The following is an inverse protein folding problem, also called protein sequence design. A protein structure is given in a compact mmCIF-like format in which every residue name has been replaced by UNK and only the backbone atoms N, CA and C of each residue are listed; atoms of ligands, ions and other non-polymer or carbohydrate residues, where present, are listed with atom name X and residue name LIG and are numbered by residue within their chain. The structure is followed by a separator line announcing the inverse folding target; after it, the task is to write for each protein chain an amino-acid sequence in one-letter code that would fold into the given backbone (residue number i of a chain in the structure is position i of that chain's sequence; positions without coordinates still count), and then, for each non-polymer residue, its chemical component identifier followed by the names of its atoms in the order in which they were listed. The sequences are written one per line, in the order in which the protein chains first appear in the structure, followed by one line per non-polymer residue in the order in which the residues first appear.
data_IF_901473234926
#
_entry.id   IF_901473234926
#
_cell.length_a   1.000
_cell.length_b   1.000
_cell.length_c   1.000
_cell.angle_alpha   90.00
_cell.angle_beta   90.00
_cell.angle_gamma   90.00
#
_symmetry.space_group_name_H-M   'P 1'
#
loop_
_entity.id
_entity.type
_entity.pdbx_description
1 polymer ?
#
# COMPACT_ATOMS: atom_id res chain seq x y z
N UNK A 1 -58.06 -18.63 4.77
CA UNK A 1 -56.93 -18.81 3.50
C UNK A 1 -56.51 -17.59 2.95
N UNK A 2 -57.27 -16.54 3.21
CA UNK A 2 -56.57 -15.37 2.30
C UNK A 2 -56.17 -14.45 3.37
N UNK A 3 -55.86 -14.58 5.07
CA UNK A 3 -54.85 -14.06 5.90
C UNK A 3 -53.30 -14.39 5.20
N UNK A 4 -53.44 -15.99 5.30
CA UNK A 4 -51.72 -16.33 4.69
C UNK A 4 -51.28 -16.19 3.56
N UNK A 5 -52.03 -16.07 2.39
CA UNK A 5 -52.09 -15.58 1.52
C UNK A 5 -51.33 -13.90 2.09
N UNK A 6 -52.14 -13.05 1.98
CA UNK A 6 -51.76 -11.51 2.57
C UNK A 6 -50.16 -11.67 3.05
N UNK A 7 -50.08 -12.45 4.40
CA UNK A 7 -48.80 -12.46 4.91
C UNK A 7 -47.65 -13.16 3.64
N UNK A 8 -48.07 -14.32 3.39
CA UNK A 8 -47.08 -14.53 2.38
C UNK A 8 -46.68 -13.60 1.32
N UNK A 9 -47.48 -12.46 0.76
CA UNK A 9 -47.09 -11.61 0.03
C UNK A 9 -46.17 -10.52 0.52
N UNK A 10 -46.79 -10.34 1.97
CA UNK A 10 -46.03 -9.17 2.73
C UNK A 10 -44.44 -9.89 3.12
N UNK A 11 -44.24 -11.47 3.36
CA UNK A 11 -43.01 -11.79 3.60
C UNK A 11 -41.96 -11.63 2.16
N UNK A 12 -42.90 -12.06 1.01
CA UNK A 12 -42.45 -11.67 -0.19
C UNK A 12 -41.54 -10.05 -0.34
N UNK A 13 -42.05 -9.54 -0.14
CA UNK A 13 -41.94 -7.94 -0.37
C UNK A 13 -40.52 -7.82 0.39
N UNK A 14 -41.03 -7.91 1.56
CA UNK A 14 -39.95 -7.61 2.77
C UNK A 14 -38.53 -8.37 2.09
N UNK A 15 -38.32 -9.69 1.89
CA UNK A 15 -37.35 -10.21 1.18
C UNK A 15 -36.75 -9.85 0.13
N UNK A 16 -37.57 -9.52 -0.67
CA UNK A 16 -37.30 -8.45 -1.94
C UNK A 16 -35.68 -7.17 -1.40
N UNK A 17 -36.36 -6.48 -0.39
CA UNK A 17 -36.06 -5.39 -0.25
C UNK A 17 -35.24 -5.72 0.34
N UNK A 18 -34.73 -6.70 1.51
CA UNK A 18 -33.03 -6.75 2.04
C UNK A 18 -32.04 -7.23 1.09
N UNK A 19 -32.84 -8.19 -0.26
CA UNK A 19 -32.00 -8.54 -1.02
C UNK A 19 -31.59 -6.87 -2.26
N UNK A 20 -32.46 -5.97 -2.17
CA UNK A 20 -32.00 -5.15 -2.95
C UNK A 20 -30.64 -4.59 -2.39
N UNK A 21 -31.40 -4.32 -1.24
CA UNK A 21 -30.37 -3.55 -0.06
C UNK A 21 -29.13 -4.05 -0.09
N UNK A 22 -28.76 -5.56 0.27
CA UNK A 22 -27.38 -5.84 0.22
C UNK A 22 -26.90 -6.63 -1.38
N UNK A 23 -27.33 -6.14 -2.22
CA UNK A 23 -27.03 -5.68 -3.46
C UNK A 23 -26.53 -4.42 -3.97
N UNK A 24 -27.24 -3.71 -3.53
CA UNK A 24 -26.90 -2.29 -3.45
C UNK A 24 -25.16 -2.02 -2.76
N UNK A 25 -25.50 -2.38 -1.71
CA UNK A 25 -24.17 -2.00 -0.85
C UNK A 25 -22.87 -3.06 -1.57
N UNK A 26 -23.11 -4.20 -1.93
CA UNK A 26 -22.79 -5.19 -2.75
C UNK A 26 -21.64 -3.99 -4.19
N UNK A 27 -22.80 -3.61 -5.09
CA UNK A 27 -22.41 -2.49 -6.54
C UNK A 27 -21.80 -1.25 -5.69
N UNK A 28 -22.19 -0.64 -4.23
CA UNK A 28 -21.26 0.35 -4.01
C UNK A 28 -19.88 -0.20 -3.57
N UNK A 29 -19.72 -1.66 -2.78
CA UNK A 29 -18.61 -1.70 -2.63
C UNK A 29 -17.33 -2.10 -3.79
N UNK A 30 -18.38 -2.77 -4.93
CA UNK A 30 -17.58 -3.25 -6.08
C UNK A 30 -17.11 -1.59 -7.05
N UNK A 31 -18.18 -0.55 -6.51
CA UNK A 31 -18.18 0.99 -7.46
C UNK A 31 -16.78 1.29 -6.82
N UNK A 32 -16.54 1.32 -5.36
CA UNK A 32 -16.02 1.84 -4.50
C UNK A 32 -14.47 1.33 -4.35
N UNK A 33 -14.03 -0.11 -4.92
CA UNK A 33 -12.91 -0.90 -5.21
C UNK A 33 -12.32 -0.41 -6.90
N UNK A 34 -13.29 -0.35 -7.58
CA UNK A 34 -13.01 0.03 -8.81
C UNK A 34 -12.35 1.32 -8.97
N UNK A 35 -13.16 2.86 -8.36
CA UNK A 35 -12.79 3.51 -7.98
C UNK A 35 -11.37 3.68 -7.70
N UNK A 36 -10.92 2.86 -6.77
CA UNK A 36 -9.49 2.93 -5.62
C UNK A 36 -8.91 2.14 -6.89
N UNK A 37 -9.05 1.62 -8.03
CA UNK A 37 -7.96 1.14 -8.48
C UNK A 37 -7.70 2.16 -10.23
N UNK A 38 -9.19 2.73 -10.81
CA UNK A 38 -9.93 3.75 -11.85
C UNK A 38 -8.83 5.01 -11.67
N UNK A 39 -8.75 5.74 -10.45
CA UNK A 39 -8.10 7.20 -9.86
C UNK A 39 -6.93 7.21 -10.50
N UNK A 40 -6.22 5.95 -10.63
CA UNK A 40 -4.26 5.82 -11.20
C UNK A 40 -3.90 4.93 -12.23
N UNK A 41 -4.96 4.70 -12.98
CA UNK A 41 -4.82 3.97 -14.70
C UNK A 41 -3.71 2.79 -14.74
N UNK A 42 -3.49 2.42 -13.52
CA UNK A 42 -3.08 1.34 -12.61
C UNK A 42 -3.68 0.18 -12.96
N UNK A 43 -3.49 -1.10 -12.92
CA UNK A 43 -4.32 -2.63 -13.15
C UNK A 43 -3.65 -3.39 -11.36
N UNK A 44 -4.57 -3.24 -10.37
CA UNK A 44 -4.41 -4.54 -9.25
C UNK A 44 -2.92 -4.95 -9.00
N UNK A 45 -2.90 -5.74 -10.18
CA UNK A 45 -1.90 -6.68 -10.65
C UNK A 45 -0.66 -5.92 -10.78
N UNK A 46 -0.13 -5.15 -10.90
CA UNK A 46 0.96 -3.83 -11.36
C UNK A 46 0.91 -3.72 -10.04
N UNK A 47 -0.05 -3.05 -9.63
CA UNK A 47 0.38 -2.42 -7.85
C UNK A 47 0.55 -3.48 -6.91
N UNK A 48 0.18 -4.74 -7.02
CA UNK A 48 0.49 -5.96 -6.41
C UNK A 48 1.97 -6.28 -6.66
N UNK A 49 2.41 -6.38 -7.81
CA UNK A 49 3.80 -6.72 -8.44
C UNK A 49 4.90 -5.87 -7.63
N UNK A 50 4.42 -4.32 -8.34
CA UNK A 50 5.15 -3.17 -7.26
C UNK A 50 5.77 -3.44 -6.17
N UNK A 51 4.24 -3.44 -5.23
CA UNK A 51 4.27 -3.55 -4.07
C UNK A 51 5.09 -4.74 -3.14
N UNK A 52 5.08 -5.67 -4.24
CA UNK A 52 5.58 -6.93 -3.42
C UNK A 52 7.32 -6.92 -3.09
N UNK A 53 7.51 -5.93 -4.66
CA UNK A 53 9.03 -5.87 -4.30
C UNK A 53 9.95 -5.47 -2.81
N UNK A 54 9.02 -4.15 -2.69
CA UNK A 54 9.32 -3.83 -1.23
C UNK A 54 8.47 -4.45 -0.18
N UNK A 55 7.71 -4.80 -0.14
CA UNK A 55 7.16 -5.37 0.99
C UNK A 55 7.90 -6.84 1.77
N UNK A 56 8.77 -7.01 0.64
CA UNK A 56 9.55 -8.07 1.11
C UNK A 56 10.47 -7.78 2.05
N UNK A 57 10.64 -6.52 2.23
CA UNK A 57 11.67 -5.44 2.98
C UNK A 57 11.28 -5.43 4.77
N UNK A 58 10.02 -4.87 4.14
CA UNK A 58 9.16 -5.01 4.98
C UNK A 58 9.60 -5.73 6.60
N UNK A 59 9.18 -4.72 7.83
CA UNK A 59 9.09 -5.78 9.26
C UNK A 59 9.63 -4.98 10.49
N UNK A 60 9.14 -5.78 11.89
CA UNK A 60 9.50 -4.32 12.67
C UNK A 60 10.92 -5.22 13.37
N UNK A 61 12.14 -5.76 12.53
CA UNK A 61 13.04 -6.11 12.84
C UNK A 61 13.76 -6.94 12.16
N UNK A 62 14.39 -5.80 11.43
CA UNK A 62 15.03 -6.21 10.16
C UNK A 62 16.75 -5.99 9.98
N UNK A 63 17.46 -7.22 9.40
CA UNK A 63 19.01 -6.86 9.84
C UNK A 63 19.74 -5.61 8.86
N UNK A 64 20.55 -4.86 9.54
CA UNK A 64 21.00 -4.01 8.57
C UNK A 64 21.29 -3.84 7.09
N UNK A 65 22.51 -5.15 7.51
CA UNK A 65 22.35 -5.70 5.90
C UNK A 65 21.25 -5.68 4.52
N UNK A 66 20.26 -6.20 5.25
CA UNK A 66 18.61 -6.64 4.48
C UNK A 66 18.28 -4.76 4.27
N UNK A 67 18.62 -4.13 5.16
CA UNK A 67 18.29 -2.80 5.02
C UNK A 67 18.86 -1.89 3.61
N UNK A 68 20.53 -2.15 4.09
CA UNK A 68 21.03 -1.91 3.05
C UNK A 68 21.22 -1.96 1.63
N UNK A 69 20.84 -3.26 1.29
CA UNK A 69 19.47 -4.08 0.06
C UNK A 69 18.33 -3.15 -0.12
N UNK A 70 17.63 -2.82 0.30
CA UNK A 70 16.55 -1.90 0.50
C UNK A 70 16.73 -0.59 -0.02
N UNK A 71 17.94 0.16 0.50
CA UNK A 71 18.69 1.28 0.27
C UNK A 71 18.85 1.19 -1.43
N UNK A 72 19.44 0.65 -1.86
CA UNK A 72 20.36 -0.06 -2.87
C UNK A 72 19.25 -0.27 -4.01
N UNK A 73 17.97 -1.25 -3.62
CA UNK A 73 16.76 -1.01 -4.64
C UNK A 73 16.20 0.04 -4.85
N UNK A 74 16.09 0.46 -4.06
CA UNK A 74 15.12 1.51 -4.09
C UNK A 74 15.84 3.18 -4.58
N UNK A 75 17.18 2.72 -4.34
CA UNK A 75 18.09 4.01 -4.70
C UNK A 75 18.60 3.58 -6.63
N UNK A 76 18.46 2.44 -6.88
CA UNK A 76 18.47 2.08 -8.34
C UNK A 76 16.98 2.32 -9.15
N UNK A 77 16.16 1.36 -8.46
CA UNK A 77 14.78 1.85 -9.21
C UNK A 77 14.30 3.31 -9.45
N UNK A 78 14.64 4.08 -8.72
CA UNK A 78 14.74 5.95 -8.67
C UNK A 78 15.41 6.09 -9.81
N UNK A 79 16.81 5.91 -9.66
CA UNK A 79 17.50 6.15 -11.09
C UNK A 79 16.93 6.11 -12.43
N UNK A 80 16.56 4.84 -12.65
CA UNK A 80 15.61 3.98 -13.92
C UNK A 80 14.56 4.48 -14.16
N UNK A 81 13.50 4.91 -12.79
CA UNK A 81 12.07 5.18 -13.28
C UNK A 81 12.20 6.70 -13.34
N UNK A 82 11.08 6.85 -14.66
CA UNK A 82 10.58 8.05 -15.41
C UNK A 82 9.91 8.26 -14.57
N UNK A 83 8.61 8.09 -14.04
CA UNK A 83 7.88 8.24 -13.86
C UNK A 83 7.72 9.01 -12.35
N UNK A 84 7.26 9.92 -11.49
CA UNK A 84 8.07 10.47 -10.63
C UNK A 84 7.24 9.97 -9.42
N UNK A 85 5.46 9.41 -10.03
CA UNK A 85 4.58 9.02 -9.02
C UNK A 85 4.92 7.55 -8.58
N UNK A 86 5.93 6.79 -9.39
CA UNK A 86 6.61 5.56 -8.95
C UNK A 86 7.69 5.82 -8.38
N UNK A 87 8.34 6.60 -8.08
CA UNK A 87 9.76 7.11 -6.97
C UNK A 87 9.70 7.02 -6.24
N UNK A 88 10.57 6.45 -5.19
CA UNK A 88 9.76 6.18 -3.81
C UNK A 88 10.96 6.89 -2.80
N UNK A 89 10.65 7.67 -1.59
CA UNK A 89 11.07 8.63 -0.48
C UNK A 89 11.40 7.65 0.34
N UNK A 90 12.58 7.98 0.81
CA UNK A 90 13.27 6.53 2.08
C UNK A 90 13.14 8.21 3.90
N UNK A 91 12.21 7.94 4.60
CA UNK A 91 12.34 8.56 5.32
C UNK A 91 12.78 7.64 6.65
N UNK A 92 13.34 8.70 7.98
CA UNK A 92 13.88 7.84 9.01
C UNK A 92 12.50 7.71 10.08
N UNK A 93 13.10 7.60 11.09
CA UNK A 93 11.40 7.23 12.38
C UNK A 93 10.84 8.76 12.30
N UNK A 94 11.87 9.75 12.06
CA UNK A 94 11.19 10.85 12.66
C UNK A 94 10.24 11.66 11.03
N UNK A 95 10.33 10.55 10.39
CA UNK A 95 9.41 11.56 8.63
C UNK A 95 10.63 12.18 7.89
N UNK A 96 12.06 12.24 8.44
CA UNK A 96 12.92 13.25 7.82
C UNK A 96 13.48 12.32 6.41
N UNK A 97 13.68 13.01 5.79
CA UNK A 97 14.29 12.45 4.17
C UNK A 97 15.44 12.15 4.34
N UNK A 98 15.87 11.03 3.88
CA UNK A 98 16.96 10.79 4.30
C UNK A 98 17.35 10.25 2.77
N UNK A 99 16.35 9.75 1.84
CA UNK A 99 16.85 9.31 0.48
C UNK A 99 15.72 10.37 -0.24
N UNK A 100 16.15 10.96 -0.72
CA UNK A 100 14.91 11.96 -1.78
C UNK A 100 14.66 11.08 -3.14
N UNK A 101 13.65 11.32 -3.76
CA UNK A 101 13.12 10.72 -5.05
C UNK A 101 13.93 11.56 -5.81
N UNK A 102 14.31 12.26 -6.09
CA UNK A 102 15.24 12.69 -7.64
C UNK A 102 16.81 12.62 -6.91
N UNK A 103 17.16 11.82 -6.12
CA UNK A 103 18.68 11.19 -5.83
C UNK A 103 19.32 10.97 -7.12
N UNK A 104 20.45 11.42 -7.58
CA UNK A 104 21.68 10.93 -8.59
C UNK A 104 22.63 10.28 -8.15
N UNK A 105 23.31 11.37 -6.90
CA UNK A 105 24.51 10.89 -6.43
C UNK A 105 24.29 9.91 -5.29
N UNK A 106 25.44 8.95 -5.78
CA UNK A 106 25.40 7.42 -5.03
C UNK A 106 25.74 8.01 -3.71
N UNK A 107 26.94 8.79 -3.09
CA UNK A 107 27.19 9.42 -2.00
C UNK A 107 26.03 9.69 -0.99
N UNK A 108 24.90 10.10 -1.21
CA UNK A 108 23.77 10.81 -0.66
C UNK A 108 22.90 9.54 -0.56
N UNK A 109 23.61 8.24 0.01
CA UNK A 109 22.71 6.80 0.42
C UNK A 109 23.11 7.24 1.37
N UNK A 110 21.90 6.88 2.08
CA UNK A 110 21.72 6.60 3.98
C UNK A 110 23.28 5.57 4.64
N UNK A 111 23.68 6.02 5.00
CA UNK A 111 24.54 5.23 5.79
C UNK A 111 24.05 4.24 6.60
N UNK A 112 23.80 3.39 6.36
CA UNK A 112 22.85 1.87 7.04
C UNK A 112 24.26 1.35 7.75
N UNK A 113 23.87 0.86 9.55
CA UNK A 113 24.81 0.35 10.08
C UNK A 113 24.61 -1.23 9.83
N UNK A 114 25.55 -2.40 9.48
CA UNK A 114 25.00 -3.44 9.05
C UNK A 114 25.31 -4.34 10.38
N UNK A 115 25.56 -3.91 11.27
CA UNK A 115 25.14 -4.39 12.72
C UNK A 115 23.89 -4.18 13.45
N UNK A 116 22.96 -3.57 13.34
CA UNK A 116 22.20 -3.37 13.81
C UNK A 116 20.85 -3.54 13.39
N UNK A 117 19.80 -3.61 14.15
CA UNK A 117 18.12 -3.66 13.61
C UNK A 117 17.23 -2.67 13.03
N UNK A 118 16.45 -2.68 12.66
CA UNK A 118 15.76 -1.60 12.02
C UNK A 118 14.35 -2.09 11.72
N UNK A 119 12.98 -1.16 12.30
CA UNK A 119 11.92 -1.17 11.67
C UNK A 119 11.71 -0.45 9.97
N UNK A 120 11.28 -1.02 9.44
CA UNK A 120 11.50 -0.94 7.81
C UNK A 120 9.93 -1.18 8.24
N UNK A 121 8.87 0.17 7.46
CA UNK A 121 7.19 0.40 6.69
C UNK A 121 7.50 0.58 6.26
N UNK A 122 6.04 0.12 5.15
CA UNK A 122 5.82 0.72 3.80
C UNK A 122 4.85 1.53 3.88
N UNK A 123 4.81 2.75 3.15
CA UNK A 123 3.74 3.53 3.18
C UNK A 123 3.53 4.09 1.34
N UNK A 124 2.28 2.97 1.29
CA UNK A 124 1.05 3.41 0.43
C UNK A 124 0.89 4.85 -0.09
N UNK A 125 0.50 5.00 -0.74
CA UNK A 125 -0.24 6.72 -1.25
C UNK A 125 -0.93 6.67 -1.49
N UNK A 126 -2.51 7.16 -1.43
CA UNK A 126 -3.57 7.00 -1.00
C UNK A 126 -4.28 7.07 -2.27
N UNK A 127 -4.05 7.45 -3.57
CA UNK A 127 -4.33 7.34 -4.90
C UNK A 127 -3.94 6.05 -5.74
N UNK A 128 -2.61 5.90 -5.58
CA UNK A 128 -2.28 5.22 -6.82
C UNK A 128 -1.98 3.67 -6.00
N UNK A 129 -1.74 3.82 -4.59
CA UNK A 129 -1.85 2.42 -3.81
C UNK A 129 -0.50 2.14 -4.17
N UNK A 130 0.45 2.57 -4.96
CA UNK A 130 1.77 2.37 -4.75
C UNK A 130 2.97 3.01 -3.60
N UNK A 131 3.56 1.51 -3.16
CA UNK A 131 4.65 2.32 -2.27
C UNK A 131 5.22 3.20 -2.90
N UNK A 132 5.11 4.78 -2.03
CA UNK A 132 5.92 5.62 -2.62
C UNK A 132 7.05 6.16 -1.63
N UNK A 133 6.58 5.60 -0.27
CA UNK A 133 7.31 6.15 1.15
C UNK A 133 7.58 4.99 1.79
N UNK A 134 9.27 4.94 2.28
CA UNK A 134 9.69 3.90 3.47
C UNK A 134 10.25 4.65 4.18
N UNK A 135 9.63 3.89 5.62
CA UNK A 135 10.50 4.41 6.74
C UNK A 135 11.11 3.55 7.36
N UNK A 136 12.03 4.42 7.73
CA UNK A 136 13.44 3.18 8.47
C UNK A 136 13.54 3.87 9.69
N UNK A 137 13.75 3.11 10.50
CA UNK A 137 13.49 3.52 12.51
C UNK A 137 15.12 2.66 12.91
N UNK A 138 15.94 2.72 13.02
CA UNK A 138 16.70 1.73 14.36
C UNK A 138 16.02 1.19 15.04
N UNK A 139 16.46 0.25 15.69
CA UNK A 139 16.15 -0.24 17.04
C UNK A 139 17.00 0.00 18.12
N UNK A 140 16.71 0.61 19.12
CA UNK A 140 17.26 0.78 20.12
C UNK A 140 17.71 -1.00 21.00
N UNK A 141 18.79 -1.13 20.76
CA UNK A 141 18.96 -2.65 22.25
C UNK A 141 18.83 -1.69 23.37
N UNK A 142 17.87 -2.27 23.76
CA UNK A 142 17.14 -2.66 25.26
C UNK A 142 18.25 -3.54 26.25
#
# INVERSE_FOLDING_TARGET
MENATKALLIAAAVLVAIIIISLGVYVVSLAQNQMKGAESGLNDVEIQSFNSTYKSYEGTSVSGTKVKALVDAVYNHNLTESDESRKIELVDGTNATILAKEQEDPTQKPAIKTGKRYSVTCVPEKKSGLITKIQIQILEDN
#
